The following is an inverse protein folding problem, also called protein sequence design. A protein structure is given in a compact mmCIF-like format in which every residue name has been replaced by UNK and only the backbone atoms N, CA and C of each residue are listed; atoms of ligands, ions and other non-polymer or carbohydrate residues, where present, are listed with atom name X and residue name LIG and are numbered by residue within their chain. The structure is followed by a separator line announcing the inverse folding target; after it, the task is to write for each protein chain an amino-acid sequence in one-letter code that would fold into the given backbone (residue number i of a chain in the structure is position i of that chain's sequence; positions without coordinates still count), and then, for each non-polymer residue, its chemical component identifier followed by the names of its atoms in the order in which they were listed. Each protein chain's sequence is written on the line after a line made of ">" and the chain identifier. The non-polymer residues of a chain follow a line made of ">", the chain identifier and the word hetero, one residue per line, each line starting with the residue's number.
data_IF_422600478853
#
_entry.id   IF_422600478853
#
_cell.length_a   1.000
_cell.length_b   1.000
_cell.length_c   1.000
_cell.angle_alpha   90.00
_cell.angle_beta   90.00
_cell.angle_gamma   90.00
#
_symmetry.space_group_name_H-M   'P 1'
#
loop_
_entity.id
_entity.type
_entity.pdbx_description
1 polymer ?
#
# COMPACT_ATOMS: atom_id res chain seq x y z
N UNK A 1 10.24 16.16 -10.67
CA UNK A 1 11.25 15.52 -11.11
C UNK A 1 11.95 15.02 -9.37
N UNK A 2 12.04 13.73 -8.86
CA UNK A 2 12.50 13.16 -8.26
C UNK A 2 14.18 13.37 -8.10
N UNK A 3 14.65 14.10 -7.51
CA UNK A 3 16.18 14.25 -7.68
C UNK A 3 17.13 12.85 -7.60
N UNK A 4 16.81 11.68 -6.94
CA UNK A 4 17.18 10.61 -6.88
C UNK A 4 15.67 9.70 -6.93
N UNK A 5 14.84 8.89 -7.82
CA UNK A 5 14.35 7.98 -8.48
C UNK A 5 14.57 6.59 -7.76
N UNK A 6 14.47 5.47 -7.01
CA UNK A 6 14.16 4.70 -6.76
C UNK A 6 13.95 3.53 -7.79
N UNK A 7 14.03 2.92 -8.35
CA UNK A 7 13.59 1.66 -9.39
C UNK A 7 12.68 0.66 -8.84
N UNK A 8 11.88 0.20 -9.43
CA UNK A 8 11.13 -1.20 -8.41
C UNK A 8 11.75 -2.30 -7.94
N UNK A 9 13.22 -2.77 -8.74
CA UNK A 9 14.41 -3.57 -8.58
C UNK A 9 15.32 -2.72 -7.28
N UNK A 10 15.17 -1.90 -7.11
CA UNK A 10 16.17 -1.24 -5.78
C UNK A 10 15.18 -1.35 -4.62
N UNK A 11 14.01 -0.75 -4.93
CA UNK A 11 13.03 -1.04 -3.79
C UNK A 11 12.36 -2.44 -3.20
N UNK A 12 12.60 -2.79 -4.49
CA UNK A 12 12.51 -4.60 -3.51
C UNK A 12 14.08 -5.43 -2.78
N UNK A 13 15.17 -5.09 -3.41
CA UNK A 13 16.32 -4.90 -2.91
C UNK A 13 16.50 -4.55 -1.49
N UNK A 14 15.37 -2.68 -1.27
CA UNK A 14 15.49 -2.55 -0.28
C UNK A 14 14.34 -3.27 0.96
N UNK A 15 13.57 -3.64 0.34
CA UNK A 15 12.41 -4.35 1.00
C UNK A 15 13.11 -5.81 1.68
N UNK A 16 13.90 -6.94 0.53
CA UNK A 16 14.10 -8.07 0.80
C UNK A 16 15.14 -7.73 2.10
N UNK A 17 16.46 -6.52 2.18
CA UNK A 17 17.24 -6.10 3.16
C UNK A 17 17.10 -6.01 4.56
N UNK A 18 15.74 -5.41 4.78
CA UNK A 18 15.01 -4.82 5.94
C UNK A 18 14.72 -6.33 6.19
N UNK A 19 14.17 -7.40 5.71
CA UNK A 19 13.21 -8.26 5.92
C UNK A 19 14.27 -9.60 6.67
N UNK A 20 15.91 -9.91 5.72
CA UNK A 20 16.97 -10.39 6.21
C UNK A 20 17.20 -9.58 7.94
N UNK A 21 17.75 -8.53 7.70
CA UNK A 21 18.15 -7.30 8.76
C UNK A 21 17.29 -7.42 10.04
N UNK A 22 16.20 -7.34 10.27
CA UNK A 22 15.03 -6.91 11.01
C UNK A 22 13.77 -7.70 10.78
N UNK A 23 13.45 -9.42 10.54
CA UNK A 23 12.31 -10.05 10.47
C UNK A 23 11.58 -9.62 11.03
N UNK A 24 10.89 -9.11 12.59
CA UNK A 24 10.36 -8.12 13.21
C UNK A 24 9.68 -7.09 12.83
N UNK A 25 10.49 -6.76 11.85
CA UNK A 25 9.60 -5.02 11.35
C UNK A 25 8.83 -5.85 10.64
N UNK A 26 7.99 -4.73 10.57
CA UNK A 26 6.57 -4.41 10.46
C UNK A 26 6.93 -3.22 8.63
N UNK A 27 6.85 -4.28 7.66
CA UNK A 27 6.80 -3.46 6.51
C UNK A 27 5.58 -2.73 5.91
N UNK A 28 5.30 -1.54 5.80
CA UNK A 28 4.26 -1.81 5.19
C UNK A 28 4.03 -0.83 3.68
N UNK A 29 3.06 -1.64 2.28
CA UNK A 29 3.34 -0.90 1.09
C UNK A 29 2.05 -0.05 1.19
N UNK A 30 1.66 1.07 0.53
CA UNK A 30 0.64 1.68 0.17
C UNK A 30 0.35 1.56 -1.09
N UNK A 31 -0.83 2.37 -1.73
CA UNK A 31 -1.15 2.38 -3.04
C UNK A 31 -0.69 3.42 -3.87
N UNK A 32 0.31 4.11 -3.32
CA UNK A 32 1.82 4.59 -4.11
C UNK A 32 1.92 4.22 -5.14
N UNK A 33 2.12 2.58 -4.79
CA UNK A 33 2.88 1.21 -5.89
C UNK A 33 2.00 0.79 -6.56
N UNK A 34 1.91 0.58 -7.80
CA UNK A 34 1.34 0.00 -8.79
C UNK A 34 1.20 -1.33 -8.62
N UNK A 35 0.06 -1.70 -9.30
CA UNK A 35 -1.48 -2.71 -8.74
C UNK A 35 -0.08 -3.82 -9.21
N UNK A 36 0.61 -3.64 -10.04
CA UNK A 36 1.52 -4.99 -11.11
C UNK A 36 2.85 -5.49 -9.92
N UNK A 37 3.18 -4.20 -9.19
CA UNK A 37 4.33 -3.93 -8.31
C UNK A 37 3.99 -4.86 -6.99
N UNK A 38 2.89 -4.53 -6.35
CA UNK A 38 1.91 -4.98 -5.19
C UNK A 38 2.01 -6.03 -5.90
N UNK A 39 1.56 -6.57 -6.78
CA UNK A 39 1.07 -8.08 -6.86
C UNK A 39 2.43 -8.79 -6.48
N UNK A 40 3.49 -8.88 -7.02
CA UNK A 40 4.73 -9.48 -6.53
C UNK A 40 5.39 -9.60 -5.69
N UNK A 41 5.20 -8.12 -4.75
CA UNK A 41 6.14 -7.43 -3.39
C UNK A 41 5.32 -8.11 -2.43
N UNK A 42 4.48 -8.45 -2.69
CA UNK A 42 3.49 -8.27 -1.17
C UNK A 42 3.68 -9.99 -0.40
N UNK A 43 3.58 -10.98 -1.20
CA UNK A 43 3.88 -12.62 -0.75
C UNK A 43 5.38 -12.51 -0.25
N UNK A 44 6.11 -11.63 -0.48
CA UNK A 44 8.22 -11.76 -0.17
C UNK A 44 7.92 -11.24 1.01
N UNK A 45 7.52 -10.23 1.49
CA UNK A 45 8.04 -9.60 2.82
C UNK A 45 7.49 -8.26 2.97
N UNK A 46 6.03 -8.39 2.88
CA UNK A 46 5.34 -6.89 3.41
C UNK A 46 4.35 -7.46 4.45
N UNK A 47 4.11 -6.87 5.20
CA UNK A 47 3.09 -7.29 6.26
C UNK A 47 2.33 -6.53 6.50
N UNK A 48 2.13 -5.34 6.02
CA UNK A 48 0.38 -4.57 6.16
C UNK A 48 0.34 -3.76 4.58
N UNK A 49 -0.56 -3.64 4.64
CA UNK A 49 -0.97 -2.83 3.12
C UNK A 49 -2.25 -1.99 3.18
N UNK A 50 -2.20 -0.60 2.61
CA UNK A 50 -3.30 0.20 2.22
C UNK A 50 -4.13 -0.31 1.24
N UNK A 51 -5.58 -0.06 1.20
CA UNK A 51 -6.23 0.01 -0.17
C UNK A 51 -7.68 0.97 -0.28
N UNK A 52 -7.61 1.19 -1.31
CA UNK A 52 -8.98 1.98 -1.49
C UNK A 52 -8.68 3.06 -0.95
N UNK A 53 -7.34 4.03 -0.88
CA UNK A 53 -7.14 5.41 -0.12
C UNK A 53 -7.98 6.75 -0.70
N UNK A 54 -7.68 7.52 0.10
CA UNK A 54 -8.25 8.49 -0.70
C UNK A 54 -7.17 9.63 0.24
N UNK A 55 -6.70 10.49 -0.99
CA UNK A 55 -5.23 11.11 -0.62
C UNK A 55 -5.90 12.92 -1.06
N UNK A 56 -7.56 13.08 -1.15
CA UNK A 56 -7.72 14.45 -0.63
C UNK A 56 -7.87 14.93 0.77
N UNK A 57 -7.81 15.84 1.32
CA UNK A 57 -8.08 16.68 2.48
C UNK A 57 -10.01 17.16 2.44
N UNK A 58 -10.37 16.49 3.68
CA UNK A 58 -11.87 16.61 3.50
C UNK A 58 -12.51 16.08 2.63
N UNK A 59 -12.73 14.96 2.41
CA UNK A 59 -13.67 13.99 1.65
C UNK A 59 -15.16 14.42 1.31
N UNK A 60 -15.77 15.68 1.96
CA UNK A 60 -17.16 16.08 1.28
C UNK A 60 -17.26 17.57 0.88
N UNK A 61 -15.95 18.41 0.87
CA UNK A 61 -16.28 19.41 0.82
C UNK A 61 -15.29 19.57 -1.22
N UNK A 62 -16.49 19.55 -1.72
CA UNK A 62 -15.85 20.20 -3.13
C UNK A 62 -15.02 21.36 -3.71
N UNK A 63 -13.48 21.71 -2.86
CA UNK A 63 -12.90 22.66 -3.59
C UNK A 63 -11.96 21.81 -4.76
N UNK A 64 -11.91 22.45 -6.14
CA UNK A 64 -10.90 22.05 -7.43
C UNK A 64 -9.47 22.15 -6.80
N UNK A 65 -8.95 23.04 -5.69
CA UNK A 65 -7.82 22.92 -5.91
C UNK A 65 -7.54 22.03 -4.29
N UNK A 66 -8.28 21.08 -4.10
CA UNK A 66 -7.12 20.34 -2.74
C UNK A 66 -6.31 19.58 -3.49
N UNK A 67 -5.30 20.09 -3.05
CA UNK A 67 -4.24 19.63 -3.47
C UNK A 67 -4.05 18.01 -3.02
N UNK A 68 -3.89 16.94 -3.86
CA UNK A 68 -3.81 15.38 -3.46
C UNK A 68 -2.36 15.30 -2.47
N UNK A 69 -2.09 14.69 -1.19
CA UNK A 69 -1.06 14.52 -0.91
C UNK A 69 0.29 13.84 -1.46
N UNK A 70 -0.36 12.82 -2.27
CA UNK A 70 0.35 12.06 -3.05
C UNK A 70 -0.73 11.11 -4.05
N UNK A 71 -0.02 11.15 -5.12
CA UNK A 71 -0.40 10.30 -6.62
C UNK A 71 -1.01 8.90 -6.07
N UNK A 72 -2.18 8.42 -6.12
CA UNK A 72 -2.54 6.88 -5.85
C UNK A 72 -1.95 6.30 -7.38
N UNK A 73 -1.24 4.82 -7.40
CA UNK A 73 -1.04 4.15 -8.79
C UNK A 73 -2.12 2.76 -8.69
N UNK A 74 -2.34 2.87 -7.30
CA UNK A 74 -3.15 1.67 -7.13
C UNK A 74 -4.75 1.85 -6.99
N UNK A 75 -5.35 2.23 -7.82
CA UNK A 75 -6.94 2.57 -7.69
C UNK A 75 -7.96 1.26 -7.27
N UNK A 76 -7.71 0.09 -7.46
CA UNK A 76 -8.25 -1.30 -6.98
C UNK A 76 -8.96 -1.02 -5.13
N UNK A 77 -10.19 -1.33 -5.52
CA UNK A 77 -11.24 -1.09 -3.99
C UNK A 77 -10.40 -2.42 -3.27
N UNK A 78 -10.32 -1.84 -2.19
CA UNK A 78 -10.53 -2.67 -0.77
C UNK A 78 -10.52 -4.42 -1.29
N UNK A 79 -11.82 -4.45 -1.46
CA UNK A 79 -12.42 -5.80 -1.72
C UNK A 79 -11.73 -6.81 -3.02
N UNK A 80 -11.47 -5.70 -4.13
CA UNK A 80 -10.61 -6.51 -5.50
C UNK A 80 -8.94 -6.70 -4.93
N UNK A 81 -8.46 -6.30 -4.12
CA UNK A 81 -7.19 -6.31 -3.41
C UNK A 81 -7.18 -7.77 -2.52
N UNK A 82 -8.08 -7.73 -1.59
CA UNK A 82 -8.29 -9.02 -0.41
C UNK A 82 -8.56 -9.98 -1.86
N UNK A 83 -9.67 -9.88 -3.21
CA UNK A 83 -10.00 -11.55 -3.60
C UNK A 83 -8.35 -11.68 -4.60
N UNK A 84 -7.78 -10.58 -4.87
CA UNK A 84 -6.36 -10.92 -5.47
C UNK A 84 -5.39 -11.58 -4.26
N UNK A 85 -5.59 -11.01 -3.49
CA UNK A 85 -4.29 -11.83 -2.06
C UNK A 85 -4.92 -13.31 -2.32
N UNK A 86 -6.23 -13.23 -1.91
CA UNK A 86 -6.60 -14.72 -1.64
C UNK A 86 -6.60 -16.29 -2.76
N UNK A 87 -6.39 -15.07 -4.73
CA UNK A 87 -6.25 -16.06 -5.31
C UNK A 87 -4.91 -16.63 -5.54
N UNK A 88 -3.39 -15.80 -4.52
CA UNK A 88 -2.45 -16.53 -4.55
C UNK A 88 -1.85 -17.07 -3.14
N UNK A 89 -3.30 -17.39 -2.53
CA UNK A 89 -3.31 -18.58 -1.26
C UNK A 89 -2.87 -17.29 -0.09
N UNK A 90 -3.08 -16.42 -0.21
CA UNK A 90 -2.93 -15.53 1.52
C UNK A 90 -4.39 -14.91 1.66
N UNK A 91 -3.90 -14.70 3.46
CA UNK A 91 -5.53 -14.51 4.03
C UNK A 91 -5.22 -13.41 4.30
N UNK A 92 -6.27 -12.35 4.02
CA UNK A 92 -6.51 -10.76 4.08
C UNK A 92 -7.08 -10.71 5.44
N UNK A 93 -6.28 -10.00 6.27
CA UNK A 93 -6.71 -9.39 7.87
C UNK A 93 -7.18 -7.99 7.85
N UNK A 94 -8.54 -7.30 8.35
CA UNK A 94 -8.78 -6.54 8.47
C UNK A 94 -8.30 -5.83 9.71
N UNK A 95 -8.50 -4.67 9.89
CA UNK A 95 -7.94 -3.78 11.17
C UNK A 95 -9.20 -3.10 11.37
N UNK A 96 -10.48 -3.93 11.75
CA UNK A 96 -11.42 -3.34 11.57
C UNK A 96 -11.87 -3.31 13.30
N UNK A 97 -11.36 -3.95 13.64
CA UNK A 97 -11.63 -4.16 15.72
C UNK A 97 -10.82 -2.79 16.17
N UNK A 98 -9.72 -2.06 15.99
CA UNK A 98 -9.07 -1.09 16.80
C UNK A 98 -10.37 0.08 16.15
N UNK A 99 -10.96 0.27 17.44
CA UNK A 99 -11.94 1.69 17.44
C UNK A 99 -11.32 3.18 17.78
N UNK A 100 -10.08 3.32 17.23
CA UNK A 100 -9.57 4.74 17.39
C UNK A 100 -9.49 4.77 15.77
N UNK A 101 -9.96 3.67 14.51
CA UNK A 101 -9.18 3.91 13.18
C UNK A 101 -9.72 4.28 12.41
N UNK A 102 -11.08 4.59 12.74
CA UNK A 102 -12.67 5.71 12.54
C UNK A 102 -13.39 4.20 11.53
N UNK A 103 -14.77 4.27 11.93
CA UNK A 103 -15.63 4.30 10.97
C UNK A 103 -16.23 5.31 10.68
#
# INVERSE_FOLDING_TARGET
>A
NVAYPISDQELIQLICAFRLFAPELEISLSTRESALFRQHVIPLAITSISAGSKTQPGGYSVDPDNLEQFSIDDTRLPKQVATALTHQGLQPIWKDWDSFLGR
#
